data_IF_362365726525
#
_entry.id   IF_362365726525
#
_cell.length_a   1.000
_cell.length_b   1.000
_cell.length_c   1.000
_cell.angle_alpha   90.00
_cell.angle_beta   90.00
_cell.angle_gamma   90.00
#
_symmetry.space_group_name_H-M   'P 1'
#
loop_
_entity.id
_entity.type
_entity.pdbx_description
1 polymer ?
#
# COMPACT_ATOMS: atom_id res chain seq x y z
N UNK A 1 13.12 18.77 17.47
CA UNK A 1 13.46 19.65 17.19
C UNK A 1 14.80 19.43 18.10
N UNK A 2 16.63 20.05 17.64
CA UNK A 2 17.14 19.98 17.87
C UNK A 2 18.22 21.39 18.02
N UNK A 3 18.36 21.73 18.90
CA UNK A 3 19.52 22.78 18.93
C UNK A 3 20.28 23.05 19.65
N UNK A 4 21.83 23.11 18.86
CA UNK A 4 23.14 22.99 19.43
C UNK A 4 23.30 24.31 19.91
N UNK A 5 24.45 24.59 20.99
CA UNK A 5 24.89 25.84 21.55
C UNK A 5 26.50 25.31 21.70
N UNK A 6 27.36 26.41 21.50
CA UNK A 6 28.54 26.55 21.74
C UNK A 6 28.92 27.64 22.64
N UNK A 7 29.38 27.07 23.88
CA UNK A 7 30.56 28.72 24.41
C UNK A 7 31.98 27.59 24.74
N UNK A 8 32.54 28.70 24.77
CA UNK A 8 34.50 28.57 25.27
C UNK A 8 34.34 29.95 26.47
N UNK A 9 34.94 28.71 27.65
CA UNK A 9 35.45 29.30 28.67
C UNK A 9 36.50 28.59 29.02
N UNK A 10 37.25 29.70 29.50
CA UNK A 10 38.76 29.70 30.50
C UNK A 10 39.59 28.55 29.11
N UNK A 11 39.53 28.79 27.93
CA UNK A 11 40.62 27.90 26.58
C UNK A 11 39.76 26.36 26.50
N UNK A 12 38.42 26.26 27.18
CA UNK A 12 37.40 24.82 27.07
C UNK A 12 36.47 25.17 26.26
N UNK A 13 36.01 24.19 25.04
CA UNK A 13 35.49 24.55 24.47
C UNK A 13 34.04 23.31 24.96
N UNK A 14 32.52 24.01 25.23
CA UNK A 14 31.80 23.18 25.63
C UNK A 14 30.44 23.22 24.66
N UNK A 15 29.82 21.95 23.87
CA UNK A 15 28.94 21.77 23.27
C UNK A 15 27.51 21.66 24.06
N UNK A 16 26.64 22.03 24.50
CA UNK A 16 25.18 21.79 24.85
C UNK A 16 24.71 21.55 23.72
N UNK A 17 24.29 20.44 23.80
CA UNK A 17 23.00 19.78 23.16
C UNK A 17 21.75 19.83 23.99
N UNK A 18 20.33 20.38 23.08
CA UNK A 18 19.33 20.43 23.55
C UNK A 18 18.34 19.67 22.46
N UNK A 19 18.16 17.93 22.85
CA UNK A 19 17.37 17.45 22.01
C UNK A 19 15.60 17.34 22.94
N UNK A 20 14.93 17.77 21.91
CA UNK A 20 13.35 17.15 22.87
C UNK A 20 12.78 15.88 22.08
N UNK A 21 13.16 14.89 22.26
CA UNK A 21 12.79 13.59 22.30
C UNK A 21 11.04 13.56 21.96
N UNK A 22 10.24 14.17 22.91
CA UNK A 22 8.67 14.05 22.41
C UNK A 22 8.38 15.44 21.33
N UNK A 23 7.60 15.41 20.83
CA UNK A 23 7.07 16.70 20.25
C UNK A 23 5.77 16.49 20.60
N UNK A 24 5.74 17.82 21.26
CA UNK A 24 4.40 18.24 22.70
C UNK A 24 2.82 18.31 21.63
N UNK A 25 2.05 17.00 21.99
CA UNK A 25 0.93 17.24 21.11
C UNK A 25 0.80 16.06 20.37
N UNK A 26 2.08 15.22 20.53
CA UNK A 26 1.74 13.60 19.53
C UNK A 26 2.05 12.72 19.97
N UNK A 27 0.43 11.65 20.97
CA UNK A 27 1.48 10.31 21.00
C UNK A 27 1.35 9.95 20.04
N UNK A 28 2.49 8.55 20.16
CA UNK A 28 2.87 7.87 19.21
C UNK A 28 1.90 7.56 18.36
N UNK A 29 2.26 7.91 16.61
CA UNK A 29 1.98 7.74 15.43
C UNK A 29 2.10 6.60 14.92
N UNK A 30 1.71 5.45 15.25
CA UNK A 30 2.03 3.98 14.58
C UNK A 30 1.77 3.78 13.37
N UNK A 31 0.91 4.83 13.11
CA UNK A 31 -0.16 4.88 11.49
C UNK A 31 0.94 5.18 10.64
N UNK A 32 1.58 6.15 11.17
CA UNK A 32 3.21 6.69 10.07
C UNK A 32 4.45 5.69 9.88
N UNK A 33 4.17 4.88 10.73
CA UNK A 33 4.99 4.00 10.65
C UNK A 33 5.16 3.11 9.46
N UNK A 34 6.22 2.14 8.62
CA UNK A 34 5.90 1.35 7.66
C UNK A 34 5.54 -0.04 7.96
N UNK A 35 4.99 -0.71 7.38
CA UNK A 35 4.63 -2.12 7.91
C UNK A 35 6.25 -2.74 7.18
N UNK A 36 6.47 -3.81 8.04
CA UNK A 36 7.48 -4.52 7.75
C UNK A 36 7.49 -5.34 6.40
N UNK A 37 8.62 -5.96 5.97
CA UNK A 37 8.42 -6.76 4.90
C UNK A 37 7.89 -8.01 5.04
N UNK A 38 8.30 -8.87 5.90
CA UNK A 38 7.38 -10.12 6.17
C UNK A 38 5.95 -9.67 6.59
N UNK A 39 5.29 -8.88 7.05
CA UNK A 39 4.06 -8.60 7.11
C UNK A 39 3.52 -7.92 5.81
N UNK A 40 3.94 -7.64 5.08
CA UNK A 40 3.61 -6.97 3.85
C UNK A 40 3.73 -8.76 2.91
N UNK A 41 4.63 -9.19 3.04
CA UNK A 41 4.27 -10.51 2.28
C UNK A 41 3.39 -11.25 2.71
N UNK A 42 3.52 -11.35 4.09
CA UNK A 42 1.96 -12.43 4.77
C UNK A 42 0.90 -12.18 4.14
N UNK A 43 0.71 -10.43 4.19
CA UNK A 43 -0.73 -10.26 3.48
C UNK A 43 -0.76 -10.22 2.19
N UNK A 44 0.46 -10.14 1.35
CA UNK A 44 0.27 -10.65 -0.15
C UNK A 44 0.08 -11.80 -0.14
N UNK A 45 0.11 -12.84 0.19
CA UNK A 45 0.11 -14.37 0.47
C UNK A 45 -1.49 -14.40 0.57
N UNK A 46 -2.33 -13.88 1.36
CA UNK A 46 -3.31 -13.71 1.49
C UNK A 46 -4.21 -13.36 0.66
N UNK A 47 -3.89 -12.28 0.03
CA UNK A 47 -4.44 -11.68 -1.23
C UNK A 47 -4.90 -12.57 -2.55
N UNK A 48 -3.29 -13.36 -3.03
CA UNK A 48 -2.69 -14.25 -3.63
C UNK A 48 -4.33 -15.44 -3.38
N UNK A 49 -4.29 -15.60 -2.34
CA UNK A 49 -5.54 -16.90 -2.27
C UNK A 49 -7.04 -15.95 -2.24
N UNK A 50 -7.00 -14.82 -3.01
CA UNK A 50 -8.38 -14.42 -2.95
C UNK A 50 -9.53 -13.90 -1.95
N UNK A 51 -8.48 -14.55 -0.80
CA UNK A 51 -8.92 -14.13 0.78
C UNK A 51 -9.61 -12.35 0.45
N UNK A 52 -10.95 -11.92 1.00
CA UNK A 52 -11.63 -10.50 0.57
C UNK A 52 -10.69 -9.63 1.39
N UNK A 53 -10.02 -8.46 0.63
CA UNK A 53 -9.46 -7.65 1.47
C UNK A 53 -10.14 -7.19 2.87
N UNK A 54 -11.65 -6.96 3.13
CA UNK A 54 -12.31 -6.91 3.86
C UNK A 54 -11.63 -8.01 5.35
N UNK A 55 -11.70 -8.95 5.14
CA UNK A 55 -11.32 -10.11 6.01
C UNK A 55 -10.50 -9.70 6.28
N UNK A 56 -9.30 -9.78 5.43
CA UNK A 56 -7.94 -9.54 6.03
C UNK A 56 -7.84 -7.92 6.82
N UNK A 57 -8.44 -7.02 6.63
CA UNK A 57 -8.47 -5.87 7.49
C UNK A 57 -9.15 -6.16 9.13
N UNK A 58 -10.04 -7.15 8.65
CA UNK A 58 -10.40 -7.92 10.46
C UNK A 58 -9.45 -8.59 10.94
N UNK A 59 -8.92 -9.30 10.45
CA UNK A 59 -7.80 -10.12 11.00
C UNK A 59 -7.40 -9.52 11.30
N UNK A 60 -6.50 -8.42 10.69
CA UNK A 60 -5.33 -7.24 11.17
C UNK A 60 -5.99 -7.26 12.58
N UNK A 61 -6.65 -6.17 12.44
CA UNK A 61 -7.48 -5.68 13.72
C UNK A 61 -7.69 -6.24 14.89
N UNK A 62 -7.29 -7.82 15.03
CA UNK A 62 -7.19 -8.99 16.14
C UNK A 62 -5.97 -8.93 16.60
N UNK A 63 -4.96 -8.32 15.50
CA UNK A 63 -3.56 -8.37 16.00
C UNK A 63 -3.13 -7.13 16.45
N UNK A 64 -4.11 -5.83 17.13
CA UNK A 64 -4.04 -4.50 17.54
C UNK A 64 -3.17 -4.86 18.53
N UNK A 65 -2.13 -3.94 18.53
CA UNK A 65 -1.07 -3.66 19.67
C UNK A 65 -0.48 -2.31 19.85
N UNK A 66 -0.96 -1.22 20.89
CA UNK A 66 -0.23 -0.28 21.07
C UNK A 66 1.16 0.40 20.40
N UNK A 67 1.16 0.93 19.41
CA UNK A 67 2.43 1.03 18.64
C UNK A 67 2.66 0.60 18.03
N UNK A 68 2.35 -0.04 17.46
CA UNK A 68 2.45 -0.97 16.23
C UNK A 68 1.82 -0.64 15.26
N UNK A 69 2.06 -0.56 13.95
CA UNK A 69 1.41 -0.64 12.30
C UNK A 69 0.67 -1.83 11.93
N UNK A 70 1.08 -3.04 12.12
CA UNK A 70 0.03 -3.76 11.50
C UNK A 70 -0.86 -3.73 11.86
N UNK A 71 -1.43 -3.34 13.32
CA UNK A 71 -3.10 -3.40 13.43
C UNK A 71 -4.00 -2.48 12.88
N UNK A 72 -2.95 -1.33 12.19
CA UNK A 72 -3.58 -0.15 11.20
C UNK A 72 -4.01 -0.54 10.74
N UNK A 73 -3.56 -1.61 9.26
CA UNK A 73 -3.63 -1.48 7.75
C UNK A 73 -4.96 -1.11 7.45
N UNK A 74 -4.83 -0.60 6.26
CA UNK A 74 -5.60 -0.11 5.47
C UNK A 74 -6.30 -0.60 4.23
N UNK A 75 -7.26 -0.47 3.79
CA UNK A 75 -7.70 -0.95 2.09
C UNK A 75 -6.28 -0.44 1.38
N UNK A 76 -5.69 1.08 1.42
CA UNK A 76 -5.03 1.65 0.27
C UNK A 76 -3.96 0.65 0.45
N UNK A 77 -3.60 0.26 1.88
CA UNK A 77 -2.54 -0.48 1.88
C UNK A 77 -1.93 -1.83 0.87
N UNK A 78 -3.68 -2.81 1.10
CA UNK A 78 -3.71 -4.10 1.07
C UNK A 78 -3.45 -3.32 -0.73
N UNK A 79 -4.20 -2.56 -1.69
CA UNK A 79 -3.73 -2.18 -2.88
C UNK A 79 -2.89 -1.65 -3.58
N UNK A 80 -2.04 -1.23 -2.78
CA UNK A 80 -0.72 -0.82 -2.80
C UNK A 80 0.32 -2.36 -2.65
N UNK A 81 0.03 -3.27 -1.89
CA UNK A 81 0.45 -4.39 -1.90
C UNK A 81 0.27 -5.11 -3.39
N UNK A 82 -1.03 -5.57 -3.65
CA UNK A 82 -1.71 -5.75 -4.47
C UNK A 82 -0.67 -5.88 -6.00
N UNK A 83 -0.53 -4.24 -5.88
CA UNK A 83 0.26 -3.11 -6.92
C UNK A 83 1.55 -3.97 -6.81
N UNK A 84 2.68 -3.62 -5.39
CA UNK A 84 3.85 -4.50 -6.11
C UNK A 84 3.91 -5.58 -5.58
N UNK A 85 3.27 -6.16 -5.27
CA UNK A 85 3.67 -7.70 -5.75
C UNK A 85 3.02 -8.04 -7.10
N UNK A 86 2.34 -7.81 -7.77
CA UNK A 86 1.06 -7.87 -8.93
C UNK A 86 0.18 -8.93 -8.90
N UNK A 87 -0.53 -8.93 -7.91
CA UNK A 87 -1.44 -9.91 -7.45
C UNK A 87 -2.37 -8.85 -7.91
N UNK A 88 -3.03 -9.84 -8.96
CA UNK A 88 -4.34 -9.79 -9.46
C UNK A 88 -5.22 -8.60 -9.84
N UNK A 89 -5.14 -7.55 -11.07
CA UNK A 89 -5.42 -6.53 -11.56
C UNK A 89 -6.80 -7.19 -12.15
N UNK A 90 -7.86 -6.97 -11.25
CA UNK A 90 -9.24 -7.93 -11.57
C UNK A 90 -9.95 -6.62 -12.67
N UNK A 91 -9.06 -5.78 -13.22
CA UNK A 91 -9.53 -4.35 -13.88
C UNK A 91 -8.85 -3.49 -14.94
N UNK A 92 -7.97 -3.27 -14.93
CA UNK A 92 -7.44 -2.33 -15.14
C UNK A 92 -5.68 -2.95 -15.68
N UNK A 93 -5.64 -3.58 -16.94
CA UNK A 93 -4.75 -4.34 -17.96
C UNK A 93 -3.97 -2.99 -18.37
N UNK A 94 -4.51 -2.12 -18.86
CA UNK A 94 -3.70 -0.84 -19.41
C UNK A 94 -3.67 0.64 -18.78
N UNK A 95 -3.01 1.47 -18.83
CA UNK A 95 -3.25 2.89 -18.59
C UNK A 95 -4.45 3.44 -19.06
N UNK A 96 -4.26 3.33 -20.07
CA UNK A 96 -5.41 3.60 -21.58
C UNK A 96 -6.64 2.87 -21.46
N UNK A 97 -7.84 3.52 -21.02
CA UNK A 97 -8.99 2.26 -20.49
C UNK A 97 -9.45 1.41 -22.12
N UNK A 98 -9.53 2.16 -23.08
CA UNK A 98 -10.04 1.21 -24.32
C UNK A 98 -9.07 0.43 -24.60
N UNK A 99 -7.54 0.27 -24.14
CA UNK A 99 -6.78 -0.43 -24.59
C UNK A 99 -7.08 -1.87 -23.41
N UNK A 100 -7.35 -1.45 -21.94
CA UNK A 100 -7.41 -1.99 -21.07
C UNK A 100 -8.86 -2.62 -21.36
N UNK A 101 -9.64 -2.52 -21.99
CA UNK A 101 -11.01 -2.95 -22.26
C UNK A 101 -10.98 -4.49 -23.11
N UNK A 102 -10.14 -3.57 -24.33
CA UNK A 102 -9.92 -5.02 -25.48
C UNK A 102 -9.25 -6.07 -25.00
N UNK A 103 -7.82 -5.90 -23.97
CA UNK A 103 -7.37 -6.66 -23.74
C UNK A 103 -7.98 -7.67 -22.29
N UNK A 104 -9.24 -7.38 -21.98
CA UNK A 104 -9.62 -8.06 -20.83
C UNK A 104 -10.83 -9.03 -21.85
N UNK A 105 -11.61 -8.48 -23.12
CA UNK A 105 -12.52 -9.40 -23.80
C UNK A 105 -11.14 -10.29 -24.48
N UNK A 106 -10.35 -9.95 -25.16
CA UNK A 106 -9.56 -10.70 -25.76
C UNK A 106 -8.93 -12.53 -24.78
N UNK A 107 -8.79 -11.72 -23.41
CA UNK A 107 -8.66 -12.98 -22.52
C UNK A 107 -9.99 -13.96 -22.24
N UNK A 108 -11.14 -12.92 -22.36
CA UNK A 108 -12.25 -13.56 -22.16
C UNK A 108 -12.28 -14.61 -23.25
N UNK A 109 -12.15 -14.12 -24.66
CA UNK A 109 -12.28 -15.18 -25.87
C UNK A 109 -11.37 -16.19 -25.78
N UNK A 110 -10.19 -15.89 -25.33
CA UNK A 110 -9.44 -17.10 -25.07
C UNK A 110 -9.23 -18.17 -24.07
N UNK A 111 -10.51 -18.26 -23.48
CA UNK A 111 -11.04 -18.71 -22.34
C UNK A 111 -12.19 -19.88 -23.00
N UNK A 112 -11.85 -21.37 -21.81
CA UNK A 112 -12.33 -22.58 -22.69
C UNK A 112 -14.02 -22.52 -22.57
N UNK A 113 -14.28 -21.30 -22.17
CA UNK A 113 -15.78 -20.67 -22.39
C UNK A 113 -16.11 -19.49 -22.37
N UNK A 114 -15.82 -18.94 -24.40
CA UNK A 114 -15.81 -17.92 -24.12
C UNK A 114 -17.58 -17.29 -24.16
N UNK A 115 -17.14 -16.66 -23.47
CA UNK A 115 -18.31 -15.38 -22.83
C UNK A 115 -19.15 -14.50 -23.96
N UNK A 116 -17.94 -13.69 -24.70
CA UNK A 116 -18.37 -12.91 -25.78
C UNK A 116 -18.77 -12.85 -26.47
N UNK A 117 -20.27 -12.52 -27.24
CA UNK A 117 -20.80 -13.34 -27.96
C UNK A 117 -20.65 -11.95 -29.22
N UNK A 118 -20.60 -10.67 -29.15
CA UNK A 118 -20.31 -9.25 -29.33
C UNK A 118 -19.26 -8.64 -29.16
N UNK A 119 -18.48 -8.12 -29.42
CA UNK A 119 -17.55 -6.77 -28.66
C UNK A 119 -17.33 -6.25 -29.97
N UNK A 120 -17.56 -4.27 -30.07
CA UNK A 120 -17.32 -3.43 -30.66
C UNK A 120 -15.56 -2.56 -29.79
N UNK A 121 -14.82 -2.58 -30.46
CA UNK A 121 -13.71 -1.36 -29.92
C UNK A 121 -14.06 -0.33 -29.58
N UNK A 122 -14.06 0.55 -29.22
CA UNK A 122 -13.82 2.02 -29.09
C UNK A 122 -13.47 2.85 -30.05
N UNK A 123 -13.84 3.63 -31.26
CA UNK A 123 -13.81 4.58 -32.01
C UNK A 123 -13.63 3.15 -33.31
N UNK A 124 -14.42 2.13 -33.36
CA UNK A 124 -14.65 1.58 -34.64
C UNK A 124 -15.96 1.61 -35.20
N UNK A 125 -15.96 2.42 -36.53
CA UNK A 125 -17.06 2.69 -36.94
C UNK A 125 -17.77 0.94 -37.56
N UNK A 126 -19.14 0.57 -37.65
CA UNK A 126 -19.90 -0.29 -37.99
C UNK A 126 -19.51 -0.30 -39.46
N UNK A 127 -19.25 -0.46 -40.56
CA UNK A 127 -20.03 -0.87 -41.91
C UNK A 127 -20.66 -1.94 -41.62
#
# INVERSE_FOLDING_TARGET
>A
MMTVSRRSIDGVTEITVQYQSVHVGHDMEPGKLHLTKDERSALASSLEQDIPMAKILDETREAYSPGQRFGLTTRKDLHNICRDYKIGKTGVLHSDDATSVTLMVKNMQNSPHDPVLIFKPVGDEMN
#
